data_IF_270813038314
#
_entry.id   IF_270813038314
#
_cell.length_a   1.000
_cell.length_b   1.000
_cell.length_c   1.000
_cell.angle_alpha   90.00
_cell.angle_beta   90.00
_cell.angle_gamma   90.00
#
_symmetry.space_group_name_H-M   'P 1'
#
loop_
_entity.id
_entity.type
_entity.pdbx_description
1 polymer ?
#
# COMPACT_ATOMS: atom_id res chain seq x y z
N UNK A 1 -15.91 8.76 -4.01
CA UNK A 1 -14.52 9.86 -3.16
C UNK A 1 -13.50 9.15 -3.46
N UNK A 2 -12.60 9.97 -3.52
CA UNK A 2 -11.24 10.59 -4.19
C UNK A 2 -10.35 9.91 -2.54
N UNK A 3 -9.71 9.00 -2.52
CA UNK A 3 -8.83 8.65 -1.39
C UNK A 3 -7.57 8.75 -1.95
N UNK A 4 -6.81 9.08 -0.63
CA UNK A 4 -4.72 9.63 -0.56
C UNK A 4 -5.07 9.02 0.43
N UNK A 5 -3.90 7.59 0.52
CA UNK A 5 -3.14 7.25 1.60
C UNK A 5 -1.67 7.25 0.88
N UNK A 6 -1.23 7.85 2.16
CA UNK A 6 0.39 8.25 2.25
C UNK A 6 1.12 7.02 3.28
N UNK A 7 2.60 6.79 2.08
CA UNK A 7 3.16 5.40 2.84
C UNK A 7 2.16 4.36 2.44
N UNK A 8 3.46 3.03 2.35
CA UNK A 8 2.66 1.78 2.32
C UNK A 8 3.22 0.50 3.14
N UNK A 9 3.20 0.86 4.07
CA UNK A 9 3.10 -0.16 5.80
C UNK A 9 1.70 -0.90 5.23
N UNK A 10 1.93 -1.99 5.99
CA UNK A 10 1.20 -3.00 5.97
C UNK A 10 -0.17 -2.55 6.48
N UNK A 11 -0.33 -2.32 7.53
CA UNK A 11 -1.61 -1.54 8.19
C UNK A 11 -2.24 -0.70 7.09
N UNK A 12 -1.39 0.17 6.20
CA UNK A 12 -1.79 1.25 4.96
C UNK A 12 -2.84 0.39 4.03
N UNK A 13 -2.30 -0.65 3.41
CA UNK A 13 -2.72 -1.56 2.52
C UNK A 13 -4.20 -2.19 3.38
N UNK A 14 -4.12 -2.52 4.59
CA UNK A 14 -5.26 -3.07 5.29
C UNK A 14 -6.36 -2.24 5.08
N UNK A 15 -6.11 -0.86 5.96
CA UNK A 15 -7.12 -0.22 5.17
C UNK A 15 -7.52 0.79 3.77
N UNK A 16 -6.87 0.42 3.19
CA UNK A 16 -7.16 0.27 1.49
C UNK A 16 -8.36 -0.58 1.48
N UNK A 17 -7.86 -1.55 1.51
CA UNK A 17 -8.79 -3.46 1.34
C UNK A 17 -10.26 -2.71 1.88
N UNK A 18 -9.85 -2.13 3.62
CA UNK A 18 -11.26 -1.98 3.97
C UNK A 18 -12.10 -1.03 3.31
N UNK A 19 -11.68 0.02 2.71
CA UNK A 19 -12.42 1.00 2.02
C UNK A 19 -13.01 0.14 0.44
N UNK A 20 -12.28 -0.44 0.27
CA UNK A 20 -12.93 -0.52 -1.16
C UNK A 20 -13.69 -1.81 -0.76
N UNK A 21 -13.87 -2.87 0.53
CA UNK A 21 -15.03 -3.42 0.74
C UNK A 21 -16.34 -2.61 0.82
N UNK A 22 -16.16 -1.21 1.75
CA UNK A 22 -17.13 -0.56 1.72
C UNK A 22 -17.11 0.09 0.85
N UNK A 23 -16.80 0.89 -0.20
CA UNK A 23 -16.85 1.35 -1.20
C UNK A 23 -16.09 0.95 -1.88
N UNK A 24 -16.38 0.09 -2.66
CA UNK A 24 -15.85 -0.78 -4.39
C UNK A 24 -15.72 0.56 -5.54
N UNK A 25 -16.38 1.19 -5.55
CA UNK A 25 -16.11 2.62 -6.09
C UNK A 25 -15.13 3.76 -6.10
N UNK A 26 -14.50 3.68 -4.95
CA UNK A 26 -13.91 4.75 -4.29
C UNK A 26 -12.64 4.45 -5.19
N UNK A 27 -11.66 5.78 -5.44
CA UNK A 27 -10.96 5.80 -5.98
C UNK A 27 -9.35 6.19 -5.04
N UNK A 28 -8.63 4.91 -4.75
CA UNK A 28 -7.76 5.17 -3.97
C UNK A 28 -6.68 5.76 -4.29
N UNK A 29 -5.77 6.12 -3.97
CA UNK A 29 -4.29 6.28 -4.50
C UNK A 29 -3.43 5.87 -3.55
N UNK A 30 -2.79 5.36 -3.64
CA UNK A 30 -1.36 5.12 -2.55
C UNK A 30 -0.31 5.72 -2.86
N UNK A 31 0.36 6.72 -2.55
CA UNK A 31 1.74 7.16 -2.23
C UNK A 31 2.70 6.63 -1.66
N UNK A 32 3.88 6.38 -2.58
CA UNK A 32 4.71 5.76 -1.65
C UNK A 32 6.22 6.20 -1.95
N UNK A 33 7.50 6.15 -1.24
CA UNK A 33 8.55 6.80 -1.48
C UNK A 33 9.12 6.04 -2.00
N UNK A 34 8.58 4.63 -1.45
CA UNK A 34 9.40 3.35 -1.78
C UNK A 34 9.56 2.91 -3.38
N UNK A 35 10.66 2.04 -3.99
CA UNK A 35 10.69 1.89 -5.45
C UNK A 35 9.76 0.56 -5.82
N UNK A 36 8.94 -0.35 -4.77
CA UNK A 36 8.77 -1.83 -4.72
C UNK A 36 8.20 -1.99 -3.32
N UNK A 37 6.68 -1.64 -3.10
CA UNK A 37 5.90 -2.10 -1.93
C UNK A 37 6.23 -3.54 -1.53
N UNK A 38 6.46 -3.69 -0.07
CA UNK A 38 7.12 -4.52 0.64
C UNK A 38 8.50 -4.90 0.13
N UNK A 39 9.27 -4.58 -0.64
CA UNK A 39 11.03 -4.47 -0.22
C UNK A 39 11.48 -3.41 -0.66
N UNK A 40 11.15 -2.23 0.91
CA UNK A 40 11.79 -1.68 1.73
C UNK A 40 13.71 -1.58 0.92
N UNK A 41 14.39 -0.59 1.35
CA UNK A 41 15.66 -0.14 0.46
C UNK A 41 16.18 -0.77 1.91
N UNK A 42 15.66 -0.37 3.23
CA UNK A 42 15.73 -0.24 4.29
C UNK A 42 15.05 -1.67 5.22
N UNK A 43 14.92 -3.20 5.26
CA UNK A 43 14.21 -3.87 6.06
C UNK A 43 13.86 -3.21 7.65
N UNK A 44 12.93 -2.82 8.11
CA UNK A 44 12.82 -2.31 9.34
C UNK A 44 11.32 -3.29 9.70
N UNK A 45 11.35 -4.62 9.40
CA UNK A 45 10.11 -5.36 10.17
C UNK A 45 10.36 -6.27 10.76
N UNK A 46 9.76 -6.93 11.61
CA UNK A 46 10.09 -7.86 12.26
C UNK A 46 9.85 -9.36 11.25
N UNK A 47 10.48 -10.62 11.64
CA UNK A 47 9.72 -11.99 11.82
C UNK A 47 8.88 -12.37 11.73
N UNK A 48 8.07 -12.89 10.61
CA UNK A 48 6.59 -13.47 10.87
C UNK A 48 6.74 -14.77 10.27
N UNK A 49 5.71 -15.99 10.47
CA UNK A 49 5.01 -16.68 9.76
C UNK A 49 3.99 -16.34 9.48
N UNK A 50 4.25 -16.69 8.11
CA UNK A 50 3.09 -16.10 7.01
C UNK A 50 1.90 -17.20 7.03
N UNK A 51 1.69 -18.59 6.85
CA UNK A 51 0.37 -18.79 7.24
C UNK A 51 -0.10 -18.66 8.83
N UNK A 52 0.50 -17.84 9.67
CA UNK A 52 0.33 -17.88 10.78
C UNK A 52 -0.74 -15.95 10.54
N UNK A 53 -0.11 -14.97 9.95
CA UNK A 53 -0.29 -13.99 9.79
C UNK A 53 -1.74 -14.03 8.68
N UNK A 54 -1.91 -14.72 7.62
CA UNK A 54 -2.93 -15.02 6.85
C UNK A 54 -3.94 -15.53 7.17
N UNK A 55 -3.68 -16.02 8.66
CA UNK A 55 -5.55 -16.46 9.19
C UNK A 55 -5.91 -14.88 9.70
N UNK A 56 -5.21 -14.11 10.00
CA UNK A 56 -5.84 -12.85 10.54
C UNK A 56 -6.05 -11.85 9.12
N UNK A 57 -5.85 -11.94 7.90
CA UNK A 57 -6.10 -11.40 7.00
C UNK A 57 -7.20 -11.86 5.82
N UNK A 58 -8.44 -11.17 5.74
CA UNK A 58 -9.34 -11.48 4.81
C UNK A 58 -8.89 -12.25 3.59
N UNK A 59 -9.42 -13.52 3.16
CA UNK A 59 -8.72 -14.31 1.82
C UNK A 59 -8.98 -13.23 0.49
N UNK A 60 -9.61 -12.58 0.27
CA UNK A 60 -10.03 -11.64 -0.62
C UNK A 60 -9.30 -10.34 -0.78
N UNK A 61 -8.11 -10.25 0.07
CA UNK A 61 -7.05 -8.93 0.70
C UNK A 61 -5.71 -9.54 0.34
N UNK A 62 -5.43 -10.53 -0.44
CA UNK A 62 -4.28 -11.13 -0.85
C UNK A 62 -4.23 -11.72 -1.79
N UNK A 63 -2.82 -11.98 -2.57
CA UNK A 63 -3.08 -12.55 -3.81
C UNK A 63 -2.52 -14.37 -4.11
N UNK A 64 -2.26 -14.73 -4.85
CA UNK A 64 -1.24 -16.00 -4.65
C UNK A 64 -0.06 -16.56 -4.07
N UNK A 65 0.46 -17.00 -3.53
CA UNK A 65 1.75 -17.06 -2.65
C UNK A 65 2.60 -17.24 -3.79
N UNK A 66 3.85 -16.72 -4.07
CA UNK A 66 5.15 -17.38 -5.09
C UNK A 66 5.24 -18.92 -4.39
N UNK A 67 5.71 -19.78 -5.48
CA UNK A 67 6.40 -21.02 -5.48
C UNK A 67 8.12 -20.33 -4.76
N UNK A 68 8.12 -21.32 -3.73
CA UNK A 68 9.48 -21.13 -3.14
C UNK A 68 9.57 -19.90 -1.76
N UNK A 69 8.34 -19.23 -1.46
CA UNK A 69 8.38 -18.17 -0.20
C UNK A 69 8.01 -19.72 1.04
N UNK A 70 9.18 -19.20 2.13
CA UNK A 70 8.87 -20.58 3.12
C UNK A 70 7.53 -19.68 4.08
N UNK A 71 6.62 -20.66 4.39
CA UNK A 71 5.23 -19.82 4.91
C UNK A 71 5.23 -20.47 6.27
N UNK A 72 5.82 -21.07 6.82
CA UNK A 72 5.86 -21.64 8.21
C UNK A 72 7.34 -21.98 8.90
N UNK A 73 8.08 -20.87 8.34
CA UNK A 73 9.11 -20.47 9.41
C UNK A 73 8.98 -18.61 9.61
N UNK A 74 9.29 -18.17 10.64
CA UNK A 74 10.30 -17.06 10.53
C UNK A 74 10.86 -16.31 10.14
N UNK A 75 10.79 -15.33 9.13
CA UNK A 75 11.17 -14.69 8.59
C UNK A 75 10.84 -13.01 8.02
N UNK A 76 11.69 -11.89 7.61
CA UNK A 76 11.89 -10.89 7.40
C UNK A 76 11.01 -10.87 5.95
N UNK A 77 11.53 -12.03 5.10
CA UNK A 77 11.20 -12.56 3.74
C UNK A 77 9.48 -12.87 3.81
N UNK A 78 9.43 -13.19 4.56
CA UNK A 78 8.08 -13.96 5.08
C UNK A 78 6.63 -12.72 4.47
N UNK A 79 7.46 -11.72 5.76
CA UNK A 79 6.60 -9.97 5.35
C UNK A 79 7.14 -9.15 4.98
N UNK A 80 8.10 -9.68 3.88
CA UNK A 80 7.73 -9.06 2.59
C UNK A 80 7.09 -8.94 1.64
N UNK A 81 7.03 -10.62 1.82
CA UNK A 81 6.18 -11.10 1.08
C UNK A 81 4.47 -10.79 1.29
N UNK A 82 4.44 -10.89 2.23
CA UNK A 82 2.92 -10.49 3.20
C UNK A 82 2.29 -9.29 2.70
N UNK A 83 3.23 -8.42 2.68
CA UNK A 83 3.13 -6.59 2.06
C UNK A 83 2.84 -6.83 0.63
N UNK A 84 3.84 -7.38 0.04
CA UNK A 84 3.53 -7.33 -1.31
C UNK A 84 2.44 -8.51 -1.89
N UNK A 85 2.22 -8.82 -1.77
CA UNK A 85 0.76 -9.95 -1.80
C UNK A 85 -0.50 -8.97 -1.62
N UNK A 86 -0.66 -8.12 -0.33
CA UNK A 86 -1.19 -7.17 -0.09
C UNK A 86 -1.79 -6.09 -1.53
N UNK A 87 -0.50 -5.64 -1.28
CA UNK A 87 -0.18 -4.60 -2.66
C UNK A 87 -1.21 -5.09 -3.93
N UNK A 88 -0.38 -6.09 -4.35
CA UNK A 88 -0.68 -6.96 -5.79
C UNK A 88 -2.25 -6.86 -5.48
N UNK A 89 -2.81 -7.46 -4.67
CA UNK A 89 -4.55 -7.73 -4.72
C UNK A 89 -5.21 -6.36 -4.43
N UNK A 90 -4.60 -5.39 -3.95
CA UNK A 90 -5.21 -3.87 -3.33
C UNK A 90 -4.78 -3.07 -5.03
N UNK A 91 -4.09 -3.42 -5.87
CA UNK A 91 -4.22 -3.05 -7.16
C UNK A 91 -5.15 -3.81 -8.49
N UNK A 92 -5.02 -5.12 -8.11
CA UNK A 92 -5.65 -5.71 -9.05
C UNK A 92 -7.75 -5.38 -8.73
N UNK A 93 -7.32 -4.48 -7.44
CA UNK A 93 -8.99 -4.06 -7.01
C UNK A 93 -9.12 -2.63 -7.26
N UNK A 94 -8.32 -2.07 -8.23
CA UNK A 94 -8.50 -0.74 -8.50
C UNK A 94 -7.81 0.69 -8.15
N UNK A 95 -6.80 -0.15 -6.88
CA UNK A 95 -6.17 0.97 -6.25
C UNK A 95 -5.21 1.25 -7.02
N UNK A 96 -4.29 2.52 -7.16
CA UNK A 96 -3.37 3.12 -8.10
C UNK A 96 -2.13 3.24 -6.80
N UNK A 97 -1.46 3.22 -7.46
CA UNK A 97 0.31 3.10 -6.69
C UNK A 97 0.73 4.11 -7.48
N UNK A 98 1.34 5.57 -6.77
CA UNK A 98 1.91 6.27 -7.31
C UNK A 98 3.86 5.69 -6.10
N UNK A 99 4.31 5.56 -7.32
CA UNK A 99 6.05 4.56 -6.26
C UNK A 99 6.90 5.62 -6.57
N UNK A 100 8.41 5.83 -5.75
CA UNK A 100 9.05 6.61 -6.24
C UNK A 100 8.39 8.05 -5.59
N UNK A 101 7.45 7.86 -5.05
CA UNK A 101 7.01 9.67 -5.02
C UNK A 101 6.90 10.20 -3.77
N UNK A 102 7.44 11.80 -3.55
CA UNK A 102 7.19 12.15 -2.53
C UNK A 102 6.27 13.30 -2.09
N UNK A 103 5.43 13.41 -1.10
CA UNK A 103 4.79 14.55 -0.90
C UNK A 103 5.40 15.70 -0.60
N UNK A 104 5.30 16.95 -1.40
CA UNK A 104 5.91 17.70 -1.20
C UNK A 104 4.79 18.87 0.14
N UNK A 105 3.33 18.98 0.08
CA UNK A 105 2.82 19.76 0.47
C UNK A 105 1.45 19.12 0.53
N UNK A 106 0.47 19.43 1.94
CA UNK A 106 -0.70 19.19 2.06
C UNK A 106 -1.67 20.04 2.17
N UNK A 107 -2.37 20.69 1.09
CA UNK A 107 -3.36 22.14 1.74
C UNK A 107 -4.91 21.57 2.12
N UNK A 108 -4.69 21.72 3.34
CA UNK A 108 -5.62 20.87 3.69
C UNK A 108 -7.48 21.89 3.40
N UNK A 109 -7.31 22.83 3.10
CA UNK A 109 -8.27 24.08 3.17
C UNK A 109 -8.71 23.77 1.58
N UNK A 110 -7.78 23.26 0.46
CA UNK A 110 -8.14 23.32 -1.33
C UNK A 110 -8.74 21.58 -0.81
N UNK A 111 -8.62 20.81 -0.13
CA UNK A 111 -7.88 19.44 -0.16
C UNK A 111 -7.03 18.92 -1.07
N UNK A 112 -6.15 19.19 -1.12
CA UNK A 112 -5.07 19.30 -2.25
C UNK A 112 -3.57 18.39 -1.72
N UNK A 113 -3.30 17.75 -2.19
CA UNK A 113 -1.35 17.25 -2.24
C UNK A 113 -1.05 17.39 -3.62
N UNK A 114 0.16 18.24 -3.18
CA UNK A 114 1.38 18.40 -4.28
C UNK A 114 2.58 17.17 -4.04
N UNK A 115 2.56 16.40 -4.77
CA UNK A 115 3.71 15.81 -5.01
C UNK A 115 4.83 15.84 -6.07
N UNK A 116 5.74 15.14 -5.55
CA UNK A 116 7.08 14.73 -6.77
C UNK A 116 7.12 13.24 -7.23
N UNK A 117 6.68 13.25 -8.16
CA UNK A 117 7.07 11.22 -8.71
C UNK A 117 8.47 11.41 -9.48
N UNK A 118 8.72 9.97 -9.23
CA UNK A 118 9.87 9.10 -9.32
C UNK A 118 9.36 8.59 -11.36
N UNK A 119 8.06 7.94 -11.62
CA UNK A 119 7.63 7.47 -12.88
C UNK A 119 7.50 7.99 -13.56
N UNK A 120 6.37 7.85 -14.40
CA UNK A 120 5.82 8.36 -15.54
C UNK A 120 4.82 9.93 -15.29
N UNK A 121 4.43 9.83 -13.96
CA UNK A 121 4.06 11.20 -13.31
C UNK A 121 5.53 11.52 -12.65
N UNK A 122 5.69 12.83 -13.12
CA UNK A 122 7.15 13.40 -12.58
C UNK A 122 6.44 14.30 -11.71
N UNK A 123 5.59 14.95 -11.32
CA UNK A 123 5.01 15.62 -10.46
C UNK A 123 3.27 16.00 -10.65
N UNK A 124 2.72 16.20 -9.90
CA UNK A 124 1.32 16.69 -9.72
C UNK A 124 0.79 17.60 -8.38
N UNK A 125 -0.48 18.08 -8.71
CA UNK A 125 -1.02 18.36 -7.68
C UNK A 125 -2.87 17.81 -8.00
N UNK A 126 -2.86 16.73 -7.05
CA UNK A 126 -4.58 16.48 -6.22
C UNK A 126 -5.74 16.31 -5.23
N UNK A 127 -6.67 16.62 -5.85
CA UNK A 127 -7.48 16.57 -5.01
C UNK A 127 -7.99 15.41 -4.17
N UNK A 128 -8.31 15.51 -2.93
CA UNK A 128 -9.08 14.32 -1.79
C UNK A 128 -9.99 14.50 -1.41
N UNK A 129 -11.20 13.58 -1.21
CA UNK A 129 -11.73 13.82 -0.47
C UNK A 129 -11.67 13.47 1.17
N UNK A 130 -10.89 12.29 0.79
CA UNK A 130 -10.19 11.77 2.36
C UNK A 130 -8.86 11.68 2.32
N UNK A 131 -7.89 12.29 3.52
CA UNK A 131 -6.46 11.52 3.62
C UNK A 131 -6.48 10.43 5.03
N UNK A 132 -5.37 9.59 4.52
CA UNK A 132 -4.79 8.92 5.86
C UNK A 132 -2.91 8.53 5.54
N UNK A 133 -2.58 9.28 6.38
CA UNK A 133 -1.12 9.20 6.28
C UNK A 133 -0.98 8.66 7.49
N UNK A 134 0.43 6.97 7.05
CA UNK A 134 1.22 6.31 7.56
C UNK A 134 2.59 6.25 7.32
N UNK A 135 2.97 7.12 6.59
CA UNK A 135 4.52 7.58 6.82
C UNK A 135 5.19 6.88 7.70
#
# INVERSE_FOLDING_TARGET
>A
VNIAILGSPKAALEHAHSILDETPTARVVVYSEEAEIGFPEIPLSDEIILTEALTTIPKNWYSSIPMGVDQDIPSKTAHSWLVKLLAIRLASRGAQFLLRTTILEIDEDHQEISFRGGGSISSGVERYDELYDFR
#
